data_IF_869453598366
#
_entry.id   IF_869453598366
#
_cell.length_a   1.000
_cell.length_b   1.000
_cell.length_c   1.000
_cell.angle_alpha   90.00
_cell.angle_beta   90.00
_cell.angle_gamma   90.00
#
_symmetry.space_group_name_H-M   'P 1'
#
loop_
_entity.id
_entity.type
_entity.pdbx_description
1 polymer ?
#
# COMPACT_ATOMS: atom_id res chain seq x y z
N UNK A 1 4.61 -18.47 4.11
CA UNK A 1 4.87 -17.17 3.70
C UNK A 1 3.97 -16.18 5.32
N UNK A 2 4.13 -15.71 6.18
CA UNK A 2 3.29 -14.54 6.51
C UNK A 2 2.39 -13.56 5.91
N UNK A 3 1.45 -13.53 6.04
CA UNK A 3 0.83 -12.26 5.11
C UNK A 3 -0.12 -11.24 6.10
N UNK A 4 0.03 -9.77 5.26
CA UNK A 4 -0.88 -9.15 6.18
C UNK A 4 -2.18 -9.49 6.02
N UNK A 5 -2.75 -9.47 4.66
CA UNK A 5 -4.20 -9.49 4.54
C UNK A 5 -4.14 -10.79 2.95
N UNK A 6 -5.33 -11.13 2.79
CA UNK A 6 -4.99 -11.76 1.02
C UNK A 6 -7.15 -11.89 0.87
N UNK A 7 -7.07 -11.43 -0.11
CA UNK A 7 -8.68 -10.76 -1.04
C UNK A 7 -8.59 -11.84 -2.38
N UNK A 8 -9.79 -12.32 -2.48
CA UNK A 8 -10.09 -12.82 -3.89
C UNK A 8 -10.58 -12.08 -4.95
N UNK A 9 -10.40 -11.73 -6.33
CA UNK A 9 -10.69 -11.21 -7.42
C UNK A 9 -11.15 -12.00 -8.53
N UNK A 10 -12.35 -11.73 -9.23
CA UNK A 10 -12.03 -12.87 -10.28
C UNK A 10 -12.68 -12.40 -11.47
N UNK A 11 -11.84 -12.52 -12.24
CA UNK A 11 -11.35 -11.97 -13.47
C UNK A 11 -12.02 -13.19 -14.71
N UNK A 12 -12.60 -12.60 -15.87
CA UNK A 12 -13.80 -13.09 -16.94
C UNK A 12 -12.06 -13.39 -17.92
N UNK A 13 -11.92 -14.50 -18.13
CA UNK A 13 -10.71 -15.34 -19.39
C UNK A 13 -11.87 -16.23 -19.98
N UNK A 14 -11.27 -15.96 -21.01
CA UNK A 14 -10.88 -16.75 -22.42
C UNK A 14 -10.46 -18.20 -22.09
N UNK A 15 -10.75 -19.04 -21.35
CA UNK A 15 -10.11 -20.81 -21.05
C UNK A 15 -10.90 -21.37 -22.56
N UNK A 16 -10.04 -21.88 -23.11
CA UNK A 16 -10.04 -23.56 -24.00
C UNK A 16 -10.72 -24.64 -23.01
N UNK A 17 -11.66 -24.62 -23.55
CA UNK A 17 -12.46 -26.20 -23.12
C UNK A 17 -12.25 -27.10 -24.30
N UNK A 18 -12.12 -28.45 -24.45
CA UNK A 18 -12.16 -29.25 -25.01
C UNK A 18 -13.56 -30.19 -24.54
N UNK A 19 -14.23 -29.83 -25.50
CA UNK A 19 -15.56 -30.10 -25.88
C UNK A 19 -15.70 -31.68 -26.77
N UNK A 20 -16.73 -32.60 -26.59
CA UNK A 20 -16.27 -33.81 -27.70
C UNK A 20 -17.90 -33.57 -28.17
N UNK A 21 -17.78 -33.31 -29.28
CA UNK A 21 -18.84 -33.14 -30.50
C UNK A 21 -18.83 -34.48 -30.93
N UNK A 22 -20.47 -35.09 -31.00
CA UNK A 22 -20.27 -35.83 -32.08
C UNK A 22 -20.82 -35.38 -33.43
N UNK A 23 -19.84 -35.75 -34.43
CA UNK A 23 -20.32 -35.72 -36.01
C UNK A 23 -20.45 -36.73 -36.93
N UNK A 24 -21.12 -36.79 -37.27
CA UNK A 24 -21.58 -38.42 -38.83
C UNK A 24 -20.70 -37.90 -39.99
N UNK A 25 -20.32 -38.76 -40.33
CA UNK A 25 -18.93 -38.92 -41.58
C UNK A 25 -19.83 -38.89 -42.73
N UNK A 26 -20.10 -37.87 -43.84
CA UNK A 26 -20.86 -37.85 -44.71
C UNK A 26 -20.71 -39.48 -45.36
N UNK A 27 -19.40 -40.15 -45.57
CA UNK A 27 -19.46 -41.26 -46.33
C UNK A 27 -19.57 -42.44 -45.80
N UNK A 28 -19.97 -42.80 -44.21
CA UNK A 28 -19.67 -43.93 -43.32
C UNK A 28 -20.52 -44.25 -42.48
N UNK A 29 -21.42 -43.10 -42.85
CA UNK A 29 -22.55 -42.98 -41.56
C UNK A 29 -22.79 -43.48 -39.77
N UNK A 30 -22.03 -43.66 -39.58
CA UNK A 30 -20.85 -43.62 -37.93
C UNK A 30 -21.17 -42.05 -37.06
N UNK A 31 -21.15 -42.31 -35.95
CA UNK A 31 -20.98 -40.79 -35.06
C UNK A 31 -20.01 -41.01 -34.84
N UNK A 32 -18.94 -39.99 -34.84
CA UNK A 32 -17.31 -40.17 -34.84
C UNK A 32 -17.74 -39.19 -33.80
N UNK A 33 -16.65 -39.13 -32.35
CA UNK A 33 -16.35 -37.92 -31.40
C UNK A 33 -15.24 -37.05 -31.87
N UNK A 34 -15.68 -36.06 -32.27
CA UNK A 34 -14.94 -34.59 -32.33
C UNK A 34 -14.39 -34.04 -31.51
N UNK A 35 -13.33 -33.76 -31.15
CA UNK A 35 -12.67 -33.03 -29.84
C UNK A 35 -12.80 -31.72 -30.53
N UNK A 36 -14.02 -30.97 -29.89
CA UNK A 36 -13.93 -29.32 -30.83
C UNK A 36 -13.07 -28.40 -29.33
N UNK A 37 -12.40 -27.65 -29.49
CA UNK A 37 -11.71 -26.75 -28.52
C UNK A 37 -12.55 -25.29 -28.76
N UNK A 38 -13.70 -24.84 -27.70
CA UNK A 38 -14.59 -23.78 -28.05
C UNK A 38 -13.65 -22.76 -26.98
N UNK A 39 -13.44 -21.65 -27.06
CA UNK A 39 -13.34 -20.75 -26.41
C UNK A 39 -14.51 -20.22 -25.34
N UNK A 40 -14.18 -20.57 -24.26
CA UNK A 40 -15.48 -20.46 -23.53
C UNK A 40 -15.03 -18.88 -22.50
N UNK A 41 -15.89 -17.93 -22.28
CA UNK A 41 -15.64 -17.04 -21.11
C UNK A 41 -15.63 -17.56 -19.71
N UNK A 42 -14.51 -17.56 -19.02
CA UNK A 42 -14.42 -18.13 -17.75
C UNK A 42 -14.78 -17.22 -16.38
N UNK A 43 -15.02 -16.54 -15.54
CA UNK A 43 -14.87 -16.60 -14.31
C UNK A 43 -13.58 -16.96 -13.43
N UNK A 44 -12.51 -16.68 -13.55
CA UNK A 44 -11.18 -17.63 -12.97
C UNK A 44 -10.93 -16.78 -11.74
N UNK A 45 -11.10 -17.23 -10.35
CA UNK A 45 -10.74 -16.13 -8.98
C UNK A 45 -9.11 -16.34 -9.06
N UNK A 46 -8.54 -14.97 -8.84
CA UNK A 46 -7.08 -14.91 -8.17
C UNK A 46 -6.71 -14.67 -6.95
N UNK A 47 -6.32 -15.32 -6.12
CA UNK A 47 -5.99 -14.73 -4.89
C UNK A 47 -4.91 -13.88 -4.90
N UNK A 48 -5.19 -12.44 -4.10
CA UNK A 48 -3.82 -11.61 -4.19
C UNK A 48 -3.36 -11.70 -2.62
N UNK A 49 -2.29 -11.75 -2.47
CA UNK A 49 -1.66 -11.87 -1.04
C UNK A 49 -0.56 -10.60 -1.06
N UNK A 50 -1.10 -9.74 0.38
CA UNK A 50 -0.40 -9.12 0.61
C UNK A 50 0.41 -9.28 1.92
N UNK A 51 2.17 -9.78 1.51
CA UNK A 51 3.39 -10.68 2.70
C UNK A 51 3.38 -9.32 3.41
N UNK A 52 3.70 -9.81 4.81
CA UNK A 52 4.01 -8.99 5.97
C UNK A 52 5.05 -8.76 5.52
N UNK A 53 6.05 -7.69 5.64
CA UNK A 53 7.55 -6.78 5.59
C UNK A 53 8.15 -7.97 6.55
N UNK A 54 9.62 -8.31 6.08
CA UNK A 54 10.57 -8.65 6.54
C UNK A 54 11.20 -7.58 7.22
N UNK A 55 11.94 -7.90 8.63
CA UNK A 55 12.69 -6.68 8.92
C UNK A 55 14.14 -6.11 7.86
N UNK A 56 14.68 -6.69 7.15
CA UNK A 56 15.09 -6.00 6.14
C UNK A 56 14.52 -5.26 5.17
N UNK A 57 13.08 -5.32 4.52
CA UNK A 57 12.00 -5.06 4.37
C UNK A 57 11.74 -3.81 4.70
N UNK A 58 11.23 -3.48 5.79
CA UNK A 58 11.10 -2.35 6.79
C UNK A 58 12.04 -1.73 6.29
N UNK A 59 13.68 -1.93 6.48
CA UNK A 59 14.54 -0.79 6.37
C UNK A 59 15.19 -0.40 5.27
N UNK A 60 14.44 -1.39 4.26
CA UNK A 60 14.68 -1.30 2.62
C UNK A 60 13.86 0.13 2.31
N UNK A 61 12.72 -0.22 2.74
CA UNK A 61 11.32 0.93 2.74
C UNK A 61 12.09 1.99 3.28
N UNK A 62 12.49 2.04 4.18
CA UNK A 62 12.91 3.07 4.99
C UNK A 62 13.89 3.85 4.20
N UNK A 63 15.40 3.20 4.09
CA UNK A 63 15.97 3.69 2.83
C UNK A 63 15.27 4.56 1.84
N UNK A 64 14.38 3.96 1.13
CA UNK A 64 13.99 4.83 0.10
C UNK A 64 12.85 5.95 0.09
N UNK A 65 12.28 6.08 1.59
CA UNK A 65 11.63 7.00 2.54
C UNK A 65 12.91 8.51 2.06
N UNK A 66 14.12 8.18 2.53
CA UNK A 66 15.06 8.43 2.96
C UNK A 66 15.36 9.46 1.66
N UNK A 67 15.85 8.18 0.67
CA UNK A 67 16.12 8.64 -0.66
C UNK A 67 15.47 9.91 -1.23
N UNK A 68 14.44 9.24 -1.36
CA UNK A 68 13.24 10.52 -2.39
C UNK A 68 13.25 11.71 -1.39
N UNK A 69 13.29 11.79 -0.08
CA UNK A 69 12.80 13.32 1.22
C UNK A 69 14.02 13.79 0.38
N UNK A 70 15.41 13.38 0.16
CA UNK A 70 16.74 14.03 0.19
C UNK A 70 16.79 14.44 -1.62
N UNK A 71 16.16 13.88 -2.47
CA UNK A 71 15.37 13.51 -3.88
C UNK A 71 14.85 15.18 -3.90
N UNK A 72 13.69 15.36 -3.04
CA UNK A 72 12.79 16.05 -3.18
C UNK A 72 13.32 17.50 -2.42
N UNK A 73 13.92 17.47 -1.43
CA UNK A 73 14.85 18.48 -1.11
C UNK A 73 15.65 19.53 -2.16
N UNK A 74 16.26 18.23 -2.47
CA UNK A 74 17.67 18.98 -3.78
C UNK A 74 16.80 19.15 -5.14
N UNK A 75 15.31 18.74 -5.19
CA UNK A 75 14.26 19.82 -6.47
C UNK A 75 13.31 20.61 -5.67
N UNK A 76 14.04 21.24 -4.63
CA UNK A 76 13.38 22.82 -3.82
C UNK A 76 11.98 22.11 -3.44
N UNK A 77 11.65 21.05 -3.37
CA UNK A 77 10.44 20.58 -2.63
C UNK A 77 10.68 20.87 -1.26
N UNK A 78 10.24 21.35 -0.64
CA UNK A 78 9.94 21.54 1.02
C UNK A 78 9.57 20.39 1.95
N UNK A 79 10.06 20.29 3.18
CA UNK A 79 9.59 19.14 4.02
C UNK A 79 8.27 20.27 4.89
N UNK A 80 7.24 19.26 5.62
CA UNK A 80 6.17 20.41 6.09
C UNK A 80 7.18 20.87 7.18
N UNK A 81 8.40 20.60 7.89
CA UNK A 81 8.96 21.15 9.17
C UNK A 81 9.21 22.63 8.29
N UNK A 82 10.12 22.18 7.17
CA UNK A 82 10.90 23.73 6.23
C UNK A 82 9.60 24.54 6.15
N UNK A 83 8.25 24.09 5.43
CA UNK A 83 7.23 25.16 4.90
C UNK A 83 6.62 25.87 6.20
N UNK A 84 6.43 25.06 7.67
CA UNK A 84 5.98 25.65 8.86
C UNK A 84 6.88 26.37 9.29
N UNK A 85 8.42 26.59 9.30
CA UNK A 85 9.56 27.83 9.45
C UNK A 85 9.29 28.51 8.84
N UNK A 86 9.23 28.55 7.46
CA UNK A 86 9.41 29.82 6.30
C UNK A 86 7.85 30.67 6.51
N UNK A 87 6.81 29.83 6.85
CA UNK A 87 5.16 30.80 6.77
C UNK A 87 5.89 31.44 8.43
N UNK A 88 6.11 30.66 9.29
CA UNK A 88 6.48 31.58 10.57
C UNK A 88 7.46 32.56 10.31
N UNK A 89 8.58 32.70 9.27
CA UNK A 89 8.89 34.12 9.35
C UNK A 89 8.14 34.72 8.72
N UNK A 90 7.56 34.42 7.19
CA UNK A 90 7.22 35.48 6.82
C UNK A 90 5.92 36.17 6.64
N UNK A 91 4.98 35.55 7.25
CA UNK A 91 3.42 35.94 7.19
C UNK A 91 2.32 35.23 6.45
N UNK A 92 1.94 34.36 6.99
CA UNK A 92 0.93 33.91 5.34
C UNK A 92 -0.48 33.27 5.70
N UNK A 93 -1.19 32.29 4.95
CA UNK A 93 -2.20 31.69 5.53
C UNK A 93 -2.50 31.26 6.69
N UNK A 94 -1.00 30.58 7.09
CA UNK A 94 -0.70 30.35 8.53
C UNK A 94 -0.38 31.18 9.82
N UNK A 95 -0.76 31.35 10.87
CA UNK A 95 -0.98 32.25 11.63
C UNK A 95 0.30 31.61 12.42
N UNK A 96 1.08 32.54 12.84
CA UNK A 96 2.27 32.45 13.46
C UNK A 96 2.18 31.24 14.41
N UNK A 97 0.93 31.48 15.30
CA UNK A 97 1.01 30.73 16.49
C UNK A 97 0.93 29.57 15.70
N UNK A 98 0.08 28.94 15.00
CA UNK A 98 0.20 27.74 14.65
C UNK A 98 1.21 27.02 13.77
N UNK A 99 2.01 28.07 13.07
CA UNK A 99 3.33 27.75 12.57
C UNK A 99 4.12 27.38 13.64
N UNK A 100 4.52 28.02 14.46
CA UNK A 100 5.10 27.95 16.03
C UNK A 100 4.64 26.31 16.45
N UNK A 101 3.38 26.13 16.75
CA UNK A 101 2.78 25.12 17.15
C UNK A 101 3.39 23.83 16.64
N UNK A 102 2.90 23.75 15.14
CA UNK A 102 3.50 22.76 14.32
C UNK A 102 5.33 22.47 14.60
N UNK A 103 5.72 23.48 14.47
CA UNK A 103 7.09 22.94 14.55
C UNK A 103 7.69 22.18 16.15
N UNK A 104 6.86 22.88 17.04
CA UNK A 104 6.70 22.46 18.13
C UNK A 104 6.35 20.79 18.51
N UNK A 105 4.77 20.80 17.61
CA UNK A 105 5.12 19.39 17.48
C UNK A 105 5.81 18.31 16.95
N UNK A 106 6.22 18.63 15.55
CA UNK A 106 7.01 18.18 15.14
C UNK A 106 8.16 17.48 16.23
N UNK A 107 9.13 18.95 16.49
CA UNK A 107 10.05 18.80 17.23
C UNK A 107 9.51 17.33 18.66
N UNK A 108 8.72 17.59 18.90
CA UNK A 108 8.33 16.33 20.27
C UNK A 108 8.35 15.19 19.56
N UNK A 109 7.35 14.96 18.61
CA UNK A 109 7.44 14.35 17.93
C UNK A 109 8.63 13.14 18.15
N UNK A 110 9.55 14.16 17.46
CA UNK A 110 10.81 13.50 16.85
C UNK A 110 11.87 12.83 18.25
N UNK A 111 11.35 13.67 19.63
CA UNK A 111 12.01 13.36 20.33
C UNK A 111 11.60 11.66 21.20
N UNK A 112 9.88 11.82 21.08
CA UNK A 112 8.96 10.50 21.36
C UNK A 112 9.34 9.08 20.39
N UNK A 113 9.77 9.67 19.16
CA UNK A 113 10.31 8.56 18.22
C UNK A 113 11.82 8.28 18.70
N UNK A 114 12.49 9.22 19.30
CA UNK A 114 13.96 8.27 19.65
C UNK A 114 14.08 7.89 20.47
N UNK A 115 12.95 8.39 21.95
CA UNK A 115 12.99 7.78 23.11
C UNK A 115 12.61 6.48 23.32
N UNK A 116 11.54 6.32 22.14
CA UNK A 116 10.93 5.10 21.90
C UNK A 116 11.62 4.01 21.17
N UNK A 117 12.70 4.37 20.17
CA UNK A 117 13.69 3.91 20.04
C UNK A 117 14.80 3.58 20.71
N UNK A 118 15.27 4.21 21.46
CA UNK A 118 16.16 3.86 22.71
C UNK A 118 15.36 2.88 23.32
N UNK A 119 14.22 2.92 23.95
CA UNK A 119 13.89 1.59 24.99
C UNK A 119 13.15 0.91 24.03
N UNK A 120 13.15 0.63 22.82
CA UNK A 120 12.75 -0.21 22.07
C UNK A 120 11.66 -0.86 21.99
N UNK A 121 10.64 0.46 22.25
CA UNK A 121 9.28 -0.17 21.96
C UNK A 121 8.80 0.02 20.56
N UNK A 122 7.96 -0.65 20.15
CA UNK A 122 7.39 -1.09 18.67
C UNK A 122 6.31 0.42 18.52
N UNK A 123 6.46 1.31 17.65
CA UNK A 123 5.74 2.36 17.52
C UNK A 123 4.85 1.86 16.88
N UNK A 124 4.01 2.34 16.53
CA UNK A 124 2.75 1.34 15.84
C UNK A 124 1.85 -0.01 16.09
N UNK A 125 2.64 -0.66 16.79
CA UNK A 125 1.11 -1.25 17.76
C UNK A 125 0.59 -0.84 18.51
N UNK A 126 -0.59 -2.15 19.25
CA UNK A 126 -1.45 -1.63 20.43
C UNK A 126 -0.30 -1.90 21.90
N UNK A 127 -0.23 -0.76 22.43
CA UNK A 127 0.32 -0.79 23.58
C UNK A 127 0.66 -2.57 24.37
N UNK A 128 1.32 -2.93 24.28
CA UNK A 128 1.64 -4.23 25.10
C UNK A 128 1.16 -4.36 26.48
N UNK A 129 0.38 -5.47 27.14
CA UNK A 129 -0.71 -5.39 27.90
C UNK A 129 0.55 -5.44 29.13
N UNK A 130 1.76 -6.00 28.83
CA UNK A 130 2.80 -6.24 29.72
C UNK A 130 3.87 -5.36 29.68
N UNK A 131 3.67 -4.13 28.75
CA UNK A 131 4.30 -2.80 28.54
C UNK A 131 4.65 -2.39 30.07
N UNK A 132 5.64 -1.91 30.56
CA UNK A 132 5.64 -0.61 31.75
C UNK A 132 5.28 0.17 31.59
N UNK A 133 4.90 1.44 32.51
CA UNK A 133 4.22 2.69 32.96
C UNK A 133 4.90 3.46 32.16
N UNK A 134 6.23 3.38 31.82
CA UNK A 134 7.19 4.40 30.81
C UNK A 134 6.64 3.97 29.10
N UNK A 135 6.52 3.00 29.36
CA UNK A 135 6.36 2.79 27.60
C UNK A 135 4.53 3.07 26.97
N UNK A 136 3.68 2.96 28.56
CA UNK A 136 2.60 3.57 28.09
C UNK A 136 2.39 4.93 27.87
N UNK A 137 3.09 5.57 28.50
CA UNK A 137 3.28 6.97 28.52
C UNK A 137 3.88 7.49 27.35
N UNK A 138 4.83 7.04 26.98
CA UNK A 138 5.46 7.54 25.41
C UNK A 138 4.31 6.76 24.49
N UNK A 139 3.40 5.41 23.94
CA UNK A 139 2.48 5.74 23.50
C UNK A 139 1.44 6.52 23.41
N UNK A 140 0.77 7.21 24.93
CA UNK A 140 -0.31 7.54 24.45
C UNK A 140 0.50 9.40 23.87
N UNK A 141 1.55 9.46 24.76
CA UNK A 141 1.99 10.93 23.87
C UNK A 141 1.97 10.96 22.36
N UNK A 142 2.99 10.06 22.17
CA UNK A 142 2.74 9.72 20.42
C UNK A 142 1.25 9.97 19.59
N UNK A 143 0.57 9.23 20.54
CA UNK A 143 -0.81 9.14 19.59
C UNK A 143 -1.14 10.51 19.79
N UNK A 144 -1.05 11.15 21.49
CA UNK A 144 -1.87 12.64 21.09
C UNK A 144 -1.27 13.45 20.48
N UNK A 145 0.41 13.75 20.22
CA UNK A 145 1.33 14.36 18.96
C UNK A 145 0.54 14.16 17.98
N UNK A 146 0.27 13.37 17.56
CA UNK A 146 0.27 12.66 15.60
C UNK A 146 -1.33 13.26 15.54
N UNK A 147 -2.06 12.97 16.46
CA UNK A 147 -3.36 13.98 16.54
C UNK A 147 -3.29 14.57 16.28
N UNK A 148 -2.78 15.77 16.95
CA UNK A 148 -2.62 17.16 17.06
C UNK A 148 -1.89 17.27 15.76
N UNK A 149 -1.03 17.15 15.16
CA UNK A 149 -0.48 17.20 14.27
C UNK A 149 -1.34 17.01 13.11
N UNK A 150 -1.80 16.38 12.94
CA UNK A 150 -3.15 15.72 12.10
C UNK A 150 -4.38 16.86 11.94
N UNK A 151 -4.91 17.19 12.79
CA UNK A 151 -5.79 18.27 12.93
C UNK A 151 -5.00 19.26 12.88
N UNK A 152 -4.02 19.93 12.89
CA UNK A 152 -3.00 21.17 12.58
C UNK A 152 -3.20 21.23 10.78
N UNK A 153 -2.79 19.92 10.66
CA UNK A 153 -2.29 20.09 9.20
C UNK A 153 -3.74 19.93 8.20
N UNK A 154 -4.47 19.26 8.99
CA UNK A 154 -5.66 18.85 8.23
C UNK A 154 -6.57 20.38 8.11
N UNK A 155 -6.24 21.44 8.70
CA UNK A 155 -6.66 22.64 8.76
C UNK A 155 -5.99 23.46 7.54
N UNK A 156 -4.47 22.81 6.87
CA UNK A 156 -3.51 23.57 6.09
C UNK A 156 -3.44 22.47 4.90
N UNK A 157 -4.29 21.70 4.87
CA UNK A 157 -4.17 20.51 3.51
C UNK A 157 -3.45 21.10 2.41
N UNK A 158 -3.84 22.17 1.58
CA UNK A 158 -3.71 22.78 0.55
C UNK A 158 -2.37 23.51 0.35
N UNK A 159 -1.40 23.38 2.16
CA UNK A 159 0.08 24.00 1.84
C UNK A 159 0.48 22.26 2.20
N UNK A 160 0.09 21.35 3.01
CA UNK A 160 1.28 20.26 3.13
C UNK A 160 0.54 19.41 2.11
N UNK A 161 -0.29 19.15 1.47
CA UNK A 161 -0.01 18.02 0.04
C UNK A 161 0.65 17.70 -0.83
N UNK A 162 1.58 18.57 -0.79
CA UNK A 162 2.83 19.10 -2.16
C UNK A 162 3.94 18.74 -1.42
N UNK A 163 4.24 18.42 -0.21
CA UNK A 163 5.55 18.59 0.68
C UNK A 163 6.27 17.75 -0.21
N UNK A 164 7.82 17.40 0.55
CA UNK A 164 8.64 15.92 0.44
C UNK A 164 8.35 15.11 1.12
N UNK A 165 7.81 15.55 2.50
CA UNK A 165 7.40 14.30 3.36
C UNK A 165 5.87 13.68 2.18
N UNK A 166 5.00 13.99 1.70
CA UNK A 166 3.84 13.96 1.21
C UNK A 166 4.34 12.67 0.13
N UNK A 167 5.17 12.66 -0.68
CA UNK A 167 6.15 12.03 -1.71
C UNK A 167 6.97 11.18 -1.73
N UNK A 168 7.69 11.22 -0.41
CA UNK A 168 8.15 10.37 -0.05
C UNK A 168 7.21 8.79 0.89
N UNK A 169 6.38 9.38 1.18
CA UNK A 169 5.43 8.73 2.04
C UNK A 169 4.70 7.83 0.98
N UNK A 170 4.19 8.41 -0.55
CA UNK A 170 3.82 7.84 -1.48
C UNK A 170 4.44 7.07 -2.03
N UNK A 171 6.02 7.33 -2.17
CA UNK A 171 6.79 6.13 -2.69
C UNK A 171 7.16 4.99 -2.00
N UNK A 172 7.14 5.31 -0.63
CA UNK A 172 6.88 4.06 0.26
C UNK A 172 5.91 3.40 -0.26
N UNK A 173 5.04 3.90 0.24
CA UNK A 173 3.46 2.83 -0.61
C UNK A 173 3.72 2.30 -1.07
N UNK A 174 4.09 2.90 -2.54
CA UNK A 174 4.22 2.08 -3.94
C UNK A 174 5.35 0.99 -3.69
N UNK A 175 6.60 1.48 -2.66
CA UNK A 175 7.71 0.44 -2.79
C UNK A 175 6.69 -0.92 -2.17
N UNK A 176 6.17 -0.40 -1.15
CA UNK A 176 5.56 -2.12 -0.37
C UNK A 176 4.78 -2.91 -1.45
N UNK A 177 3.62 -1.64 -2.19
CA UNK A 177 2.62 -2.68 -3.44
C UNK A 177 3.32 -3.46 -4.35
N UNK A 178 4.60 -3.00 -4.92
CA UNK A 178 4.86 -3.61 -5.99
C UNK A 178 5.80 -4.66 -5.55
N UNK A 179 6.89 -4.25 -3.80
CA UNK A 179 7.09 -5.63 -3.71
C UNK A 179 6.95 -6.98 -2.60
N UNK A 180 5.29 -6.26 -2.34
CA UNK A 180 4.97 -7.56 -0.95
C UNK A 180 3.92 -8.08 -2.27
N UNK A 181 3.04 -7.55 -3.09
CA UNK A 181 2.01 -7.84 -3.35
C UNK A 181 2.69 -9.17 -4.52
N UNK A 182 1.31 -10.54 -4.18
CA UNK A 182 1.60 -11.66 -4.61
C UNK A 182 0.23 -11.76 -5.65
N UNK A 183 0.75 -13.02 -6.57
CA UNK A 183 -0.89 -13.36 -7.32
C UNK A 183 -0.78 -15.00 -7.24
N UNK A 184 -2.21 -15.72 -6.55
CA UNK A 184 -2.19 -16.96 -7.36
C UNK A 184 -3.64 -17.50 -7.71
N UNK A 185 -3.42 -18.18 -9.62
CA UNK A 185 -4.38 -18.12 -10.16
C UNK A 185 -5.46 -19.55 -8.92
N UNK A 186 -6.32 -19.64 -9.07
CA UNK A 186 -7.10 -20.98 -9.21
C UNK A 186 -6.39 -22.03 -9.63
N UNK A 187 -6.17 -23.58 -9.31
CA UNK A 187 -5.85 -24.31 -9.91
C UNK A 187 -4.02 -24.09 -10.14
N UNK A 188 -3.66 -22.83 -9.87
CA UNK A 188 -2.07 -22.79 -10.23
C UNK A 188 -1.19 -23.06 -8.57
N UNK A 189 -0.45 -24.00 -8.34
CA UNK A 189 0.43 -24.14 -7.18
C UNK A 189 1.16 -23.08 -6.88
N UNK A 190 1.65 -22.30 -8.14
CA UNK A 190 2.95 -21.45 -8.10
C UNK A 190 2.09 -19.61 -7.45
N UNK A 191 2.85 -19.19 -6.33
CA UNK A 191 3.03 -18.03 -5.56
C UNK A 191 3.45 -17.29 -7.17
N UNK A 192 3.34 -16.01 -7.41
CA UNK A 192 4.10 -15.03 -8.18
C UNK A 192 4.14 -13.75 -7.80
N UNK A 193 4.81 -12.76 -7.69
CA UNK A 193 4.87 -11.75 -7.58
C UNK A 193 4.13 -10.86 -8.90
N UNK A 194 2.96 -10.13 -8.17
CA UNK A 194 2.17 -9.41 -9.13
C UNK A 194 2.96 -8.22 -10.11
N UNK A 195 4.41 -7.75 -9.67
CA UNK A 195 4.82 -6.75 -9.77
C UNK A 195 6.51 -7.44 -10.32
N UNK A 196 6.79 -7.83 -11.52
CA UNK A 196 7.96 -8.59 -11.43
C UNK A 196 8.77 -7.64 -12.14
N UNK A 197 9.96 -7.99 -11.93
CA UNK A 197 11.24 -7.18 -11.81
C UNK A 197 12.20 -7.56 -10.19
N UNK A 198 13.49 -7.32 -10.78
CA UNK A 198 15.01 -7.18 -9.85
C UNK A 198 15.00 -6.20 -8.83
N UNK A 199 14.97 -4.93 -9.37
CA UNK A 199 14.97 -3.63 -8.43
C UNK A 199 14.06 -3.41 -8.39
N UNK A 200 14.00 -2.06 -7.43
CA UNK A 200 12.43 -1.56 -7.50
C UNK A 200 11.81 -0.45 -8.25
N UNK A 201 12.98 0.09 -9.40
CA UNK A 201 12.35 0.40 -10.68
C UNK A 201 11.89 0.17 -11.15
N UNK A 202 12.71 -1.32 -11.92
CA UNK A 202 12.04 -2.15 -12.57
C UNK A 202 10.54 -2.45 -11.98
N UNK A 203 10.43 -3.09 -11.39
CA UNK A 203 9.01 -3.22 -10.65
C UNK A 203 7.86 -1.85 -10.86
N UNK A 204 8.43 -1.17 -10.75
CA UNK A 204 7.79 0.28 -10.76
C UNK A 204 7.50 0.73 -12.32
N UNK A 205 8.03 0.50 -13.48
CA UNK A 205 7.93 0.46 -14.61
C UNK A 205 7.19 -0.50 -14.97
N UNK A 206 7.26 -1.67 -14.80
CA UNK A 206 6.09 -2.97 -14.93
C UNK A 206 4.89 -2.57 -14.08
N UNK A 207 4.73 -1.87 -13.17
CA UNK A 207 3.46 -1.34 -12.22
C UNK A 207 2.89 -0.15 -13.37
N UNK A 208 3.77 0.83 -14.02
CA UNK A 208 2.93 2.09 -14.82
C UNK A 208 2.50 0.89 -16.21
N UNK A 209 3.37 0.07 -16.81
CA UNK A 209 3.45 -0.85 -17.63
C UNK A 209 1.71 -1.37 -17.82
N UNK A 210 1.40 -2.15 -16.75
CA UNK A 210 0.14 -2.50 -16.40
C UNK A 210 -0.86 -1.44 -16.24
N UNK A 211 -0.48 -0.49 -15.64
CA UNK A 211 -1.69 0.48 -15.95
C UNK A 211 -2.20 1.32 -17.23
N UNK A 212 -0.82 2.05 -17.95
CA UNK A 212 -1.03 2.20 -18.99
C UNK A 212 -1.76 0.80 -20.24
N UNK A 213 -1.57 -0.02 -19.99
CA UNK A 213 -2.26 -0.90 -20.96
C UNK A 213 -3.48 -1.47 -20.60
N UNK A 214 -4.13 -1.10 -19.48
CA UNK A 214 -5.25 -1.41 -18.67
C UNK A 214 -5.72 -2.64 -18.65
N UNK A 215 -4.87 -3.88 -17.84
CA UNK A 215 -4.42 -4.76 -17.90
C UNK A 215 -5.17 -4.97 -16.36
N UNK A 216 -6.57 -6.08 -17.19
CA UNK A 216 -7.56 -5.93 -16.40
C UNK A 216 -7.40 -6.98 -14.46
N UNK A 217 -6.71 -7.70 -14.59
CA UNK A 217 -5.78 -7.81 -13.06
C UNK A 217 -5.47 -6.24 -12.00
N UNK A 218 -4.63 -5.30 -12.74
CA UNK A 218 -4.31 -4.42 -12.42
C UNK A 218 -5.16 -3.75 -11.71
N UNK A 219 -6.17 -3.52 -12.70
CA UNK A 219 -7.63 -2.30 -12.77
C UNK A 219 -8.32 -3.02 -11.49
N UNK A 220 -8.69 -4.44 -11.16
CA UNK A 220 -9.36 -4.99 -10.25
C UNK A 220 -8.61 -4.50 -9.26
N UNK A 221 -7.04 -4.96 -8.92
CA UNK A 221 -6.57 -5.10 -7.47
C UNK A 221 -5.68 -4.05 -7.20
N UNK A 222 -5.35 -2.96 -7.69
CA UNK A 222 -4.41 -1.69 -7.72
C UNK A 222 -5.36 -1.11 -6.68
N UNK A 223 -6.83 -0.40 -6.95
CA UNK A 223 -7.26 0.41 -5.73
C UNK A 223 -7.55 -0.86 -4.42
N UNK A 224 -7.41 -1.29 -4.32
CA UNK A 224 -7.66 -2.27 -3.17
C UNK A 224 -6.41 -2.39 -2.76
N UNK A 225 -5.33 -2.81 -3.08
CA UNK A 225 -3.60 -2.72 -2.47
C UNK A 225 -3.72 -1.14 -2.29
N UNK A 226 -3.61 -0.25 -3.22
CA UNK A 226 -3.35 1.37 -2.72
C UNK A 226 -3.80 0.99 -1.19
N UNK A 227 -5.29 1.34 -1.32
CA UNK A 227 -6.02 1.28 0.11
C UNK A 227 -5.37 0.66 1.43
N UNK A 228 -5.29 -1.04 1.24
CA UNK A 228 -5.00 -1.85 2.20
C UNK A 228 -3.75 -1.67 2.74
N UNK A 229 -2.89 -1.11 1.72
CA UNK A 229 -1.20 -0.70 2.26
C UNK A 229 -1.02 0.47 2.40
N UNK A 230 -1.88 1.44 2.48
CA UNK A 230 -1.82 2.85 3.03
C UNK A 230 -2.69 2.94 4.23
N UNK A 231 -3.91 2.04 4.25
CA UNK A 231 -4.25 2.08 5.75
C UNK A 231 -3.46 0.47 6.63
N UNK A 232 -2.88 -0.02 6.60
CA UNK A 232 -1.57 -0.85 7.32
C UNK A 232 -0.38 0.16 7.54
N UNK A 233 0.06 0.70 6.78
CA UNK A 233 1.04 2.05 7.02
C UNK A 233 0.64 2.76 7.88
N UNK A 234 -0.60 3.61 7.92
CA UNK A 234 -0.70 4.02 8.91
C UNK A 234 -1.21 3.81 10.03
N UNK A 235 -1.76 2.91 10.07
CA UNK A 235 -2.50 1.96 11.02
C UNK A 235 -1.76 1.28 12.18
N UNK A 236 -1.67 1.57 13.15
CA UNK A 236 -1.21 1.18 14.65
C UNK A 236 -2.22 -0.73 14.78
N UNK A 237 -1.46 -1.61 14.21
CA UNK A 237 -2.01 -3.18 14.11
C UNK A 237 -3.23 -3.36 13.69
N UNK A 238 -3.94 -3.23 12.26
CA UNK A 238 -4.92 -3.39 11.71
C UNK A 238 -5.62 -4.75 11.86
N UNK A 239 -6.99 -4.53 12.12
CA UNK A 239 -7.41 -6.09 12.24
C UNK A 239 -8.18 -6.61 10.88
N UNK A 240 -8.31 -7.95 10.67
CA UNK A 240 -8.97 -8.28 9.71
C UNK A 240 -10.25 -7.45 9.30
N UNK A 241 -11.08 -7.22 10.54
CA UNK A 241 -12.33 -7.06 10.25
C UNK A 241 -12.30 -5.44 9.52
N UNK A 242 -11.31 -4.51 9.91
CA UNK A 242 -11.26 -3.09 9.35
C UNK A 242 -10.62 -3.36 7.70
N UNK A 243 -9.98 -4.27 7.39
CA UNK A 243 -9.67 -4.80 5.97
C UNK A 243 -10.75 -5.19 5.28
N UNK A 244 -11.54 -6.18 5.91
CA UNK A 244 -12.99 -6.74 5.37
C UNK A 244 -13.45 -5.39 5.15
N UNK A 245 -13.76 -4.25 6.06
CA UNK A 245 -15.00 -3.13 5.48
C UNK A 245 -14.38 -1.86 4.44
N UNK A 246 -12.76 -1.86 4.55
CA UNK A 246 -12.29 -1.53 3.82
C UNK A 246 -12.45 -2.09 2.17
N UNK A 247 -12.20 -3.19 2.19
CA UNK A 247 -12.54 -4.06 0.51
C UNK A 247 -13.51 -3.76 0.25
N UNK A 248 -14.69 -4.17 0.94
CA UNK A 248 -16.27 -3.88 0.76
C UNK A 248 -16.58 -2.55 0.27
N UNK A 249 -16.27 -1.33 0.71
CA UNK A 249 -16.44 -0.49 0.26
C UNK A 249 -16.10 0.28 -0.81
N UNK A 250 -14.62 -0.12 -1.71
CA UNK A 250 -14.31 -0.43 -2.79
C UNK A 250 -14.71 -0.86 -3.69
N UNK A 251 -15.49 -2.09 -3.57
CA UNK A 251 -16.30 -2.97 -4.37
C UNK A 251 -17.91 -2.40 -4.99
N UNK A 252 -18.42 -1.40 -3.99
CA UNK A 252 -19.29 -0.97 -4.20
C UNK A 252 -19.85 0.14 -5.26
N UNK A 253 -18.18 0.59 -5.97
CA UNK A 253 -18.31 1.58 -6.69
C UNK A 253 -17.62 0.89 -7.94
#
# INVERSE_FOLDING_TARGET
>A
MKSIYSFKVHLVEEVDEKTKEKRKNKETGKQEEVEVTKKVKKKVPHEIILKEPGRRQLEDADMEYSIEISRCVKKGILTKAMLAKKYSDTGGILTEKDAQRLIDLYGELAELEREASTLGIKIGDKVPAKSNEKSKEIHGKLALTRRDIVNLESSYQSLFNHTADIKAQNRVILWYIVNLAYVKKEGDEKLRQLFEGDTFEEKVDGYYEQDERGDDLFNVTHPKLAALVSYWYFSASPTKEEFDNLISEITTT
#
